data_IF_713632713667
#
_entry.id   IF_713632713667
#
_cell.length_a   1.000
_cell.length_b   1.000
_cell.length_c   1.000
_cell.angle_alpha   90.00
_cell.angle_beta   90.00
_cell.angle_gamma   90.00
#
_symmetry.space_group_name_H-M   'P 1'
#
loop_
_entity.id
_entity.type
_entity.pdbx_description
1 polymer ?
#
# COMPACT_ATOMS: atom_id res chain seq x y z
N UNK A 1 10.68 -4.88 14.89
CA UNK A 1 9.18 -4.43 14.92
C UNK A 1 8.77 -5.31 15.61
N UNK A 2 8.99 -6.28 17.27
CA UNK A 2 8.19 -6.88 17.26
C UNK A 2 6.67 -6.32 17.89
N UNK A 3 5.69 -6.75 16.92
CA UNK A 3 4.17 -6.17 18.21
C UNK A 3 3.86 -5.27 17.29
N UNK A 4 4.40 -4.63 16.52
CA UNK A 4 3.68 -3.69 15.67
C UNK A 4 2.96 -4.24 14.75
N UNK A 5 1.99 -3.25 13.80
CA UNK A 5 1.26 -3.79 12.52
C UNK A 5 1.62 -4.09 11.53
N UNK A 6 1.13 -4.89 10.25
CA UNK A 6 2.36 -4.64 9.59
C UNK A 6 1.07 -4.35 8.28
N UNK A 7 0.76 -3.35 7.21
CA UNK A 7 0.32 -3.69 6.05
C UNK A 7 1.41 -3.76 5.09
N UNK A 8 0.44 -4.58 3.92
CA UNK A 8 1.16 -4.96 2.80
C UNK A 8 0.45 -4.77 1.50
N UNK A 9 0.83 -4.10 0.83
CA UNK A 9 0.10 -4.08 -0.81
C UNK A 9 0.51 -4.28 -1.95
N UNK A 10 0.18 -5.29 -2.42
CA UNK A 10 1.16 -5.98 -4.01
C UNK A 10 0.31 -5.40 -5.24
N UNK A 11 1.02 -4.47 -5.78
CA UNK A 11 0.71 -4.07 -7.28
C UNK A 11 1.19 -4.31 -8.33
N UNK A 12 0.78 -4.29 -9.18
CA UNK A 12 1.50 -4.72 -10.70
C UNK A 12 1.83 -3.14 -11.84
N UNK A 13 3.84 -3.42 -10.86
CA UNK A 13 3.98 -2.50 -11.62
C UNK A 13 4.55 -0.90 -10.61
N UNK A 14 5.82 -1.26 -10.91
CA UNK A 14 6.27 0.13 -9.77
C UNK A 14 5.61 1.37 -9.72
N UNK A 15 4.93 1.87 -11.06
CA UNK A 15 4.38 3.29 -11.29
C UNK A 15 2.98 3.47 -9.53
N UNK A 16 2.76 2.04 -9.92
CA UNK A 16 0.83 1.67 -9.37
C UNK A 16 1.36 1.44 -7.72
N UNK A 17 2.44 1.28 -7.37
CA UNK A 17 3.09 0.51 -6.17
C UNK A 17 3.12 2.39 -5.49
N UNK A 18 4.12 2.97 -6.30
CA UNK A 18 4.36 4.55 -5.50
C UNK A 18 2.76 5.20 -5.34
N UNK A 19 2.07 5.62 -6.52
CA UNK A 19 1.01 5.99 -6.01
C UNK A 19 0.27 5.08 -4.45
N UNK A 20 0.31 4.22 -4.52
CA UNK A 20 -0.65 3.55 -3.41
C UNK A 20 0.78 3.68 -1.91
N UNK A 21 1.47 3.87 -2.30
CA UNK A 21 3.02 4.51 -1.09
C UNK A 21 2.39 5.57 -0.81
N UNK A 22 2.31 6.92 -1.80
CA UNK A 22 2.46 7.99 -1.46
C UNK A 22 0.88 8.41 -1.23
N UNK A 23 -0.11 7.83 -1.38
CA UNK A 23 -1.70 8.18 -0.82
C UNK A 23 -1.93 7.18 0.73
N UNK A 24 -1.45 6.37 1.01
CA UNK A 24 -1.31 5.65 2.19
C UNK A 24 -0.49 6.37 3.32
N UNK A 25 0.85 6.93 3.25
CA UNK A 25 1.68 7.94 3.92
C UNK A 25 0.73 9.23 4.14
N UNK A 26 0.21 9.44 3.29
CA UNK A 26 -0.68 11.25 3.23
C UNK A 26 -1.73 10.92 4.30
N UNK A 27 -2.30 9.33 4.13
CA UNK A 27 -4.10 9.22 5.04
C UNK A 27 -3.88 9.13 6.27
N UNK A 28 -2.09 8.35 7.24
CA UNK A 28 -2.47 7.99 8.04
C UNK A 28 -1.21 7.93 8.75
N UNK A 29 -0.58 8.28 9.99
CA UNK A 29 0.64 8.18 10.51
C UNK A 29 1.01 6.57 10.09
N UNK A 30 1.75 6.12 9.27
CA UNK A 30 2.78 5.00 9.15
C UNK A 30 3.80 4.94 8.46
N UNK A 31 4.42 4.02 8.41
CA UNK A 31 6.11 4.02 8.33
C UNK A 31 5.97 3.02 7.02
N UNK A 32 6.62 3.58 5.94
CA UNK A 32 6.97 2.40 4.64
C UNK A 32 8.41 1.61 4.88
N UNK A 33 8.65 0.38 5.33
CA UNK A 33 9.66 -0.33 5.11
C UNK A 33 10.46 -0.58 4.27
N UNK A 34 9.74 0.24 3.10
CA UNK A 34 10.02 -0.39 1.66
C UNK A 34 9.52 -1.29 1.07
N UNK A 35 9.55 -1.89 -0.31
CA UNK A 35 9.20 -2.65 -1.13
C UNK A 35 10.17 -3.85 -1.81
N UNK A 36 9.40 -4.67 -1.91
CA UNK A 36 10.08 -5.78 -1.93
C UNK A 36 9.14 -6.63 -3.69
N UNK A 37 10.39 -6.67 -5.24
CA UNK A 37 10.28 -6.93 -6.17
C UNK A 37 9.68 -8.56 -6.31
N UNK A 38 8.79 -9.11 -6.51
CA UNK A 38 8.28 -10.30 -6.91
C UNK A 38 8.84 -10.75 -7.82
N UNK A 39 9.61 -11.73 -8.34
CA UNK A 39 10.60 -11.85 -9.15
C UNK A 39 10.46 -12.57 -10.65
N UNK A 40 9.35 -11.55 -10.44
CA UNK A 40 8.51 -12.08 -12.04
C UNK A 40 6.75 -11.53 -12.15
N UNK A 41 6.32 -11.50 -13.26
CA UNK A 41 5.13 -10.80 -13.27
C UNK A 41 4.98 -9.51 -13.26
N UNK A 42 5.86 -8.71 -12.80
CA UNK A 42 6.14 -7.04 -12.66
C UNK A 42 5.43 -6.50 -11.21
N UNK A 43 4.80 -7.77 -10.49
CA UNK A 43 4.39 -7.77 -8.69
C UNK A 43 5.52 -6.94 -7.87
N UNK A 44 4.97 -6.11 -7.10
CA UNK A 44 5.50 -5.25 -6.49
C UNK A 44 5.04 -5.03 -4.77
N UNK A 45 5.21 -5.53 -4.03
CA UNK A 45 5.04 -5.85 -2.48
C UNK A 45 5.36 -4.33 -1.90
N UNK A 46 4.41 -3.11 -1.43
CA UNK A 46 5.40 -2.81 -0.38
C UNK A 46 4.53 -2.95 0.87
N UNK A 47 5.58 -3.02 1.96
CA UNK A 47 5.60 -3.26 3.47
C UNK A 47 5.37 -1.73 4.35
N UNK A 48 4.63 -2.01 5.30
CA UNK A 48 4.34 -0.76 6.28
C UNK A 48 4.51 -0.86 7.71
N UNK A 49 5.33 -0.07 8.69
CA UNK A 49 4.53 -0.06 9.49
C UNK A 49 4.25 1.06 10.45
N UNK A 50 2.68 0.31 11.95
CA UNK A 50 2.62 1.48 12.24
C UNK A 50 1.11 0.58 13.56
N UNK A 51 0.20 1.57 13.75
CA UNK A 51 -0.69 1.10 14.36
C UNK A 51 -1.89 0.40 13.56
N UNK A 52 -2.29 -0.60 14.22
CA UNK A 52 -3.77 -1.07 13.65
C UNK A 52 -4.78 -0.04 12.92
N UNK A 53 -5.22 0.74 13.42
CA UNK A 53 -6.15 1.86 13.14
C UNK A 53 -5.66 2.99 11.99
N UNK A 54 -4.61 3.70 12.53
CA UNK A 54 -3.49 3.83 11.12
C UNK A 54 -3.43 3.15 10.19
N UNK A 55 -3.28 2.07 10.18
CA UNK A 55 -2.67 1.06 9.45
C UNK A 55 -3.82 0.60 8.22
N UNK A 56 -4.87 0.12 9.06
CA UNK A 56 -6.28 0.54 7.97
C UNK A 56 -6.72 1.10 6.97
N UNK A 57 -6.90 2.54 7.56
CA UNK A 57 -7.36 3.44 6.98
C UNK A 57 -5.76 3.54 6.03
N UNK A 58 -4.56 4.29 5.93
CA UNK A 58 -3.40 4.08 5.02
C UNK A 58 -3.60 2.95 3.87
N UNK A 59 -3.81 1.59 4.23
CA UNK A 59 -3.86 0.43 3.13
C UNK A 59 -5.00 1.06 2.36
N UNK A 60 -6.19 0.86 2.62
CA UNK A 60 -7.63 1.55 2.22
C UNK A 60 -7.61 2.27 1.15
N UNK A 61 -6.74 3.64 1.37
CA UNK A 61 -6.69 5.04 0.96
C UNK A 61 -5.80 4.02 -0.12
N UNK A 62 -4.34 3.63 -0.22
CA UNK A 62 -3.62 3.62 -1.00
C UNK A 62 -4.18 2.46 -1.80
N UNK A 63 -4.76 1.30 -1.47
CA UNK A 63 -5.39 0.48 -2.78
C UNK A 63 -6.23 1.63 -3.47
N UNK A 64 -7.35 2.27 -2.70
CA UNK A 64 -8.07 3.08 -3.91
C UNK A 64 -8.09 4.27 -4.79
N UNK A 65 -6.65 4.69 -4.20
CA UNK A 65 -6.14 5.68 -4.85
C UNK A 65 -5.36 4.70 -6.37
N UNK A 66 -4.35 3.93 -6.02
CA UNK A 66 -3.63 3.09 -7.17
C UNK A 66 -4.69 2.58 -8.00
N UNK A 67 -5.70 1.70 -7.86
CA UNK A 67 -6.36 1.60 -8.46
C UNK A 67 -7.10 2.23 -9.86
N UNK A 68 -7.03 3.38 -9.27
CA UNK A 68 -7.27 4.65 -10.38
C UNK A 68 -6.56 4.24 -11.93
N UNK A 69 -4.88 4.33 -11.09
CA UNK A 69 -3.98 4.36 -12.11
C UNK A 69 -3.77 2.95 -12.49
N UNK A 70 -3.69 1.95 -12.14
CA UNK A 70 -3.11 0.38 -12.29
C UNK A 70 -4.32 -0.95 -11.52
N UNK A 71 -3.13 -1.88 -11.36
CA UNK A 71 -4.35 -3.15 -11.06
C UNK A 71 -3.39 -3.43 -9.64
N UNK A 72 -4.46 -3.63 -8.46
CA UNK A 72 -3.60 -3.99 -7.21
C UNK A 72 -3.96 -5.77 -7.42
N UNK A 73 -2.86 -6.92 -7.35
CA UNK A 73 -3.40 -8.06 -6.84
C UNK A 73 -3.81 -8.71 -6.07
N UNK A 74 -3.10 -7.84 -4.84
CA UNK A 74 -3.70 -7.98 -3.40
C UNK A 74 -2.92 -7.15 -2.40
N UNK A 75 -3.97 -7.23 -1.47
CA UNK A 75 -3.55 -5.71 0.26
C UNK A 75 -3.84 -7.03 1.40
N UNK A 76 -3.61 -6.68 2.52
CA UNK A 76 -3.39 -7.58 3.82
C UNK A 76 -2.77 -6.67 4.76
N UNK A 77 -3.77 -6.47 6.09
CA UNK A 77 -3.83 -5.46 7.19
C UNK A 77 -3.05 -7.26 8.46
N UNK A 78 -2.36 -7.42 9.32
CA UNK A 78 -2.03 -7.37 10.24
C UNK A 78 -2.01 -7.32 11.43
N UNK A 79 -2.95 -7.26 12.19
CA UNK A 79 -2.95 -6.28 13.53
C UNK A 79 -1.79 -6.38 14.77
N UNK A 80 -1.00 -7.48 14.18
CA UNK A 80 0.20 -7.52 15.35
C UNK A 80 0.82 -8.66 15.10
N UNK A 81 2.14 -8.26 14.32
CA UNK A 81 3.47 -9.40 14.03
C UNK A 81 4.37 -10.38 15.04
N UNK A 82 3.96 -11.98 14.49
CA UNK A 82 4.70 -12.34 15.16
C UNK A 82 5.91 -12.51 15.92
N UNK A 83 6.44 -12.49 16.98
CA UNK A 83 8.09 -12.18 17.26
C UNK A 83 9.52 -12.77 16.70
N UNK A 84 9.12 -13.39 15.09
CA UNK A 84 10.01 -14.29 14.82
C UNK A 84 10.55 -13.82 13.09
N UNK A 85 9.35 -13.10 13.32
CA UNK A 85 8.87 -13.09 11.30
C UNK A 85 9.73 -11.38 11.07
N UNK A 86 10.17 -10.60 11.86
CA UNK A 86 10.87 -9.40 11.64
C UNK A 86 11.92 -9.73 10.72
N UNK A 87 12.71 -10.42 10.40
CA UNK A 87 13.75 -11.16 9.15
C UNK A 87 13.16 -11.19 7.79
N UNK A 88 11.75 -11.43 7.73
CA UNK A 88 10.85 -11.09 6.35
C UNK A 88 10.30 -10.18 5.95
N UNK A 89 9.67 -9.06 6.95
CA UNK A 89 9.84 -7.95 7.15
C UNK A 89 10.69 -6.37 6.36
N UNK A 90 12.07 -6.89 7.30
CA UNK A 90 12.84 -6.17 7.01
C UNK A 90 14.24 -7.11 6.57
N UNK A 91 13.74 -7.37 5.21
CA UNK A 91 14.96 -8.42 4.37
C UNK A 91 15.77 -7.32 3.74
N UNK A 92 16.67 -7.96 3.71
CA UNK A 92 17.68 -7.18 2.59
C UNK A 92 17.52 -6.79 1.20
N UNK A 93 16.58 -8.06 1.01
CA UNK A 93 15.79 -7.53 -0.69
C UNK A 93 14.75 -6.23 -1.16
N UNK A 94 14.40 -5.77 0.57
CA UNK A 94 13.81 -4.58 0.36
C UNK A 94 14.50 -3.72 -0.21
N UNK A 95 13.87 -3.15 -1.29
CA UNK A 95 14.38 -1.97 -1.65
C UNK A 95 13.62 -0.60 -1.15
N UNK A 96 14.37 0.81 -1.59
CA UNK A 96 13.93 1.78 -1.08
C UNK A 96 14.21 2.15 0.32
N UNK A 97 14.32 1.48 1.42
CA UNK A 97 15.20 1.28 2.35
C UNK A 97 16.60 1.79 2.44
N UNK A 98 17.32 3.05 2.52
CA UNK A 98 18.23 3.01 3.07
C UNK A 98 17.68 3.30 5.06
N UNK A 99 18.48 2.34 5.26
CA UNK A 99 18.80 2.26 6.75
C UNK A 99 19.11 3.32 6.95
N UNK A 100 18.57 4.04 8.24
CA UNK A 100 19.09 5.54 9.12
C UNK A 100 20.57 4.69 9.77
N UNK A 101 21.95 5.30 9.08
CA UNK A 101 22.43 4.87 9.68
C UNK A 101 23.05 5.58 11.17
N UNK A 102 23.25 4.82 12.05
CA UNK A 102 22.71 5.58 13.87
C UNK A 102 23.72 6.70 13.35
N UNK A 103 22.61 7.96 13.46
CA UNK A 103 23.33 9.14 13.47
C UNK A 103 24.04 9.22 15.06
N UNK A 104 25.63 9.05 14.73
CA UNK A 104 26.17 9.53 15.77
C UNK A 104 26.31 10.45 15.99
N UNK A 105 26.11 10.68 17.56
CA UNK A 105 25.37 12.33 18.48
C UNK A 105 26.16 13.27 17.84
N UNK A 106 25.73 13.50 16.51
CA UNK A 106 26.45 15.29 16.33
C UNK A 106 26.19 16.25 17.60
N UNK A 107 26.97 16.59 17.91
CA UNK A 107 26.92 17.62 19.53
C UNK A 107 25.70 19.02 18.81
N UNK A 108 24.40 18.78 19.62
CA UNK A 108 23.22 20.12 19.60
C UNK A 108 24.42 21.31 19.75
N UNK A 109 25.17 21.83 18.94
CA UNK A 109 25.95 23.41 19.05
C UNK A 109 24.30 24.19 18.99
N UNK A 110 24.09 25.21 20.01
CA UNK A 110 23.48 26.29 20.62
C UNK A 110 23.91 27.31 19.56
N UNK A 111 22.69 28.13 19.15
CA UNK A 111 22.80 29.19 18.24
C UNK A 111 23.83 30.41 18.93
N UNK A 112 24.14 31.18 18.12
CA UNK A 112 24.07 32.91 17.81
C UNK A 112 25.25 33.61 16.33
N UNK A 113 24.55 33.88 15.50
CA UNK A 113 24.84 35.34 15.28
C UNK A 113 24.20 35.76 13.70
N UNK A 114 24.61 36.67 13.52
CA UNK A 114 23.73 38.01 12.82
C UNK A 114 23.71 37.38 11.20
N UNK A 115 23.00 37.62 10.52
CA UNK A 115 22.67 38.94 9.08
C UNK A 115 23.59 37.66 7.71
N UNK A 116 23.17 37.34 6.81
CA UNK A 116 22.72 39.44 6.27
C UNK A 116 21.41 38.47 4.55
N UNK A 117 20.64 38.67 4.55
CA UNK A 117 19.50 38.44 3.34
C UNK A 117 19.81 39.81 2.14
N UNK A 118 19.81 39.19 1.18
CA UNK A 118 20.42 40.66 -0.03
C UNK A 118 18.61 40.75 -0.03
N UNK A 119 18.42 41.70 -0.22
CA UNK A 119 16.71 42.48 -0.51
C UNK A 119 16.83 42.74 -2.11
N UNK A 120 15.49 42.18 -2.27
CA UNK A 120 15.07 42.37 -3.64
C UNK A 120 14.15 43.82 -3.32
N UNK A 121 14.66 44.52 -4.48
CA UNK A 121 13.86 45.75 -4.60
C UNK A 121 12.28 45.14 -5.08
N UNK A 122 11.49 45.47 -4.41
CA UNK A 122 9.95 46.00 -4.65
C UNK A 122 9.79 47.04 -5.03
N UNK A 123 9.69 46.89 -6.71
CA UNK A 123 8.85 48.28 -7.52
C UNK A 123 7.51 48.33 -7.47
N UNK A 124 6.92 49.00 -6.67
CA UNK A 124 5.66 49.28 -6.41
C UNK A 124 5.13 50.10 -7.96
N UNK A 125 4.13 49.07 -8.57
CA UNK A 125 3.67 49.98 -9.92
C UNK A 125 2.47 50.63 -9.10
N UNK A 126 1.93 51.79 -9.16
CA UNK A 126 0.61 52.46 -8.62
C UNK A 126 -0.08 52.08 -9.78
N UNK A 127 -1.87 51.46 -9.07
CA UNK A 127 -2.61 51.44 -10.24
C UNK A 127 -3.20 52.99 -10.92
N UNK A 128 -3.68 53.28 -11.98
CA UNK A 128 -4.72 53.88 -12.46
C UNK A 128 -6.11 53.73 -12.16
N UNK A 129 -6.75 54.76 -11.85
CA UNK A 129 -8.23 54.54 -11.88
C UNK A 129 -8.97 54.60 -12.91
N UNK A 130 -10.00 53.88 -13.13
CA UNK A 130 -11.21 53.73 -13.81
C UNK A 130 -11.85 52.99 -12.99
N UNK A 131 -13.45 53.77 -12.50
CA UNK A 131 -14.53 53.02 -12.37
C UNK A 131 -15.26 52.28 -13.27
N UNK A 132 -16.05 51.35 -12.90
CA UNK A 132 -17.17 50.85 -13.41
C UNK A 132 -18.23 50.07 -12.66
N UNK A 133 -19.47 50.39 -12.68
CA UNK A 133 -19.88 49.55 -11.14
C UNK A 133 -20.87 48.29 -11.90
N UNK A 134 -20.71 47.38 -10.88
CA UNK A 134 -21.99 46.46 -11.07
C UNK A 134 -23.41 46.35 -11.50
N UNK A 135 -23.83 47.03 -12.06
CA UNK A 135 -25.10 47.72 -12.57
C UNK A 135 -25.28 47.39 -14.43
N UNK A 136 -26.52 46.95 -14.73
CA UNK A 136 -26.79 46.62 -16.00
C UNK A 136 -26.30 45.45 -16.56
N UNK A 137 -27.16 44.17 -16.58
CA UNK A 137 -27.44 43.59 -17.08
C UNK A 137 -28.67 42.98 -16.90
N UNK A 138 -30.07 43.08 -16.89
CA UNK A 138 -31.45 42.30 -16.68
C UNK A 138 -31.92 42.13 -17.75
N UNK A 139 -33.23 41.19 -17.66
CA UNK A 139 -34.06 40.46 -18.56
C UNK A 139 -33.85 40.32 -19.79
N UNK A 140 -33.35 39.30 -20.56
CA UNK A 140 -34.90 38.43 -21.45
C UNK A 140 -34.67 36.91 -21.28
N UNK A 141 -35.67 36.29 -20.17
CA UNK A 141 -36.81 35.67 -20.91
C UNK A 141 -36.98 34.62 -21.15
N UNK A 142 -37.80 33.73 -20.38
CA UNK A 142 -38.22 32.31 -20.48
C UNK A 142 -38.51 31.71 -21.54
N UNK A 143 -38.06 30.45 -21.78
CA UNK A 143 -39.64 29.57 -22.05
C UNK A 143 -39.19 27.95 -21.67
N UNK A 144 -39.90 27.89 -20.62
CA UNK A 144 -40.24 26.30 -19.57
C UNK A 144 -41.57 25.89 -20.99
N UNK A 145 -42.02 24.93 -21.00
CA UNK A 145 -41.95 23.74 -19.38
C UNK A 145 -42.21 22.34 -20.36
N UNK A 146 -42.04 21.49 -19.12
CA UNK A 146 -42.64 20.19 -18.78
C UNK A 146 -42.50 18.82 -19.54
N UNK A 147 -42.02 17.55 -19.62
CA UNK A 147 -42.22 16.64 -18.11
C UNK A 147 -41.75 15.40 -18.39
N UNK A 148 -41.92 14.19 -17.46
CA UNK A 148 -42.94 13.87 -16.85
C UNK A 148 -41.81 13.38 -15.48
N UNK A 149 -42.63 12.56 -14.67
CA UNK A 149 -41.78 11.65 -13.21
C UNK A 149 -41.49 10.21 -14.01
N UNK A 150 -41.47 9.62 -12.99
CA UNK A 150 -41.02 9.38 -11.89
C UNK A 150 -40.09 8.12 -11.12
N UNK A 151 -40.07 7.46 -10.07
CA UNK A 151 -38.49 6.75 -9.25
C UNK A 151 -39.16 5.15 -9.40
N UNK A 152 -37.66 4.74 -9.21
CA UNK A 152 -38.12 3.09 -9.23
C UNK A 152 -36.96 2.79 -7.83
N UNK A 153 -37.66 2.57 -7.18
CA UNK A 153 -37.05 1.44 -5.63
C UNK A 153 -35.64 1.02 -5.38
N UNK A 154 -35.40 1.21 -4.56
CA UNK A 154 -34.47 0.43 -3.43
C UNK A 154 -34.66 -1.06 -3.16
N UNK A 155 -34.16 -2.15 -3.56
CA UNK A 155 -34.37 -3.64 -3.06
C UNK A 155 -33.62 -3.71 -1.25
N UNK A 156 -34.10 -3.89 -0.43
CA UNK A 156 -33.20 -4.34 0.62
C UNK A 156 -33.23 -5.84 0.72
N UNK A 157 -31.67 -6.17 1.84
CA UNK A 157 -31.51 -6.82 2.22
C UNK A 157 -31.72 -8.68 1.84
N UNK A 158 -30.84 -9.31 1.22
CA UNK A 158 -30.79 -10.84 0.98
C UNK A 158 -29.60 -11.39 1.37
N UNK A 159 -29.67 -12.12 2.64
CA UNK A 159 -28.43 -12.81 3.42
C UNK A 159 -28.00 -13.94 2.44
N UNK A 160 -27.05 -14.11 1.69
CA UNK A 160 -26.81 -15.02 0.74
C UNK A 160 -25.47 -15.89 1.34
N UNK A 161 -25.12 -16.34 2.19
CA UNK A 161 -23.66 -17.09 2.51
C UNK A 161 -23.19 -18.21 1.67
N UNK A 162 -22.19 -17.80 0.72
CA UNK A 162 -21.71 -18.95 0.34
C UNK A 162 -21.12 -19.91 0.90
N UNK A 163 -21.69 -20.93 1.07
CA UNK A 163 -21.80 -22.19 1.45
C UNK A 163 -20.42 -22.88 1.03
N UNK A 164 -19.39 -23.01 2.25
CA UNK A 164 -18.05 -24.07 1.93
C UNK A 164 -18.54 -25.03 1.63
N UNK A 165 -18.24 -25.84 0.63
CA UNK A 165 -18.38 -27.71 0.25
C UNK A 165 -17.56 -28.14 1.52
N UNK A 166 -18.25 -28.54 2.27
CA UNK A 166 -17.66 -29.46 3.00
C UNK A 166 -17.20 -31.11 2.46
N UNK A 167 -15.45 -30.49 1.51
CA UNK A 167 -15.08 -31.72 1.05
C UNK A 167 -14.73 -32.68 2.30
N UNK A 168 -15.60 -33.77 2.41
CA UNK A 168 -15.28 -34.56 3.70
C UNK A 168 -13.89 -35.43 3.85
N UNK A 169 -13.10 -34.94 4.02
CA UNK A 169 -11.58 -35.41 3.83
C UNK A 169 -11.93 -36.84 4.88
N UNK A 170 -11.70 -37.62 3.96
CA UNK A 170 -11.92 -39.46 4.21
C UNK A 170 -10.49 -39.45 5.20
N UNK A 171 -10.51 -40.22 6.49
CA UNK A 171 -9.52 -40.68 6.90
C UNK A 171 -8.50 -41.58 6.17
N UNK A 172 -7.00 -41.02 6.29
CA UNK A 172 -6.21 -42.20 5.92
C UNK A 172 -5.81 -43.50 6.40
N UNK A 173 -5.83 -44.60 5.75
CA UNK A 173 -5.44 -45.82 5.77
C UNK A 173 -4.32 -46.22 5.67
N UNK A 174 -3.73 -46.37 6.39
CA UNK A 174 -1.78 -46.63 6.50
C UNK A 174 -2.32 -48.15 6.04
N UNK A 175 -1.11 -48.22 5.23
CA UNK A 175 -0.77 -49.46 4.29
C UNK A 175 1.13 -49.62 4.85
N UNK A 176 0.87 -50.67 5.34
CA UNK A 176 2.36 -50.68 5.82
C UNK A 176 3.63 -50.74 5.10
N UNK A 177 4.63 -50.29 4.75
CA UNK A 177 5.87 -50.70 3.46
C UNK A 177 6.67 -52.32 4.15
N UNK A 178 6.03 -53.50 3.05
CA UNK A 178 6.66 -53.98 2.72
C UNK A 178 7.34 -54.70 1.42
N UNK A 179 8.44 -55.06 0.81
CA UNK A 179 8.49 -55.54 -0.38
C UNK A 179 9.81 -54.54 -0.85
N UNK A 180 11.37 -54.87 0.13
CA UNK A 180 12.23 -54.80 -0.81
C UNK A 180 12.79 -55.57 -1.56
N UNK A 181 13.09 -55.63 -2.64
CA UNK A 181 14.15 -55.94 -3.95
C UNK A 181 15.55 -55.03 -3.70
N UNK A 182 16.73 -55.74 -2.74
CA UNK A 182 17.63 -54.82 -3.29
C UNK A 182 18.88 -55.11 -4.60
N UNK A 183 19.00 -53.62 -4.40
CA UNK A 183 20.14 -53.92 -6.48
C UNK A 183 21.59 -54.84 -5.55
N UNK A 184 21.69 -55.53 -6.36
CA UNK A 184 22.50 -56.55 -6.26
C UNK A 184 23.99 -55.77 -6.73
N UNK A 185 24.97 -55.17 -5.76
CA UNK A 185 26.22 -54.88 -6.44
C UNK A 185 26.93 -56.42 -6.93
N UNK A 186 28.24 -56.37 -7.77
CA UNK A 186 29.05 -57.64 -8.12
C UNK A 186 30.12 -56.72 -7.62
N UNK A 187 30.65 -57.04 -6.88
CA UNK A 187 31.95 -57.58 -6.37
C UNK A 187 32.55 -58.22 -6.94
N UNK A 188 34.15 -57.29 -7.77
CA UNK A 188 35.07 -58.66 -9.10
C UNK A 188 36.21 -59.33 -7.62
N UNK A 189 35.97 -60.12 -7.30
CA UNK A 189 36.75 -61.24 -5.77
C UNK A 189 37.92 -60.90 -6.84
N UNK A 190 39.52 -60.61 -5.56
CA UNK A 190 40.60 -61.25 -6.06
C UNK A 190 41.20 -62.59 -5.97
N UNK A 191 42.20 -63.19 -6.54
CA UNK A 191 42.45 -64.33 -6.40
C UNK A 191 43.57 -64.44 -5.69
N UNK A 192 43.98 -65.69 -5.27
CA UNK A 192 45.00 -65.74 -4.47
C UNK A 192 46.55 -65.07 -5.09
#
# INVERSE_FOLDING_TARGET
>A
MSGQSLGLIEAVGLTVAMEAADAAMKSANVELIGYELSKGGGLVTLKFAGEVGAMNAAVAAGVAAASKIGSIYAWKVIARTASGIDKLIASKENCGVTQPEPVASVPEAAPDDEQTAPVIPVVNIDPAPASTSCADIAASTLSAPAEVAAPVETPAIAAASPQIAEDKVKPAKQTTPDGRKPLRVKAKGARK
#
